data_IF_007150495105
#
_entry.id   IF_007150495105
#
_cell.length_a   1.000
_cell.length_b   1.000
_cell.length_c   1.000
_cell.angle_alpha   90.00
_cell.angle_beta   90.00
_cell.angle_gamma   90.00
#
_symmetry.space_group_name_H-M   'P 1'
#
loop_
_entity.id
_entity.type
_entity.pdbx_description
1 polymer ?
#
# COMPACT_ATOMS: atom_id res chain seq x y z
N UNK A 1 47.85 -51.95 -23.66
CA UNK A 1 47.26 -51.01 -22.66
C UNK A 1 46.28 -49.59 -22.53
N UNK A 2 46.07 -49.36 -23.42
CA UNK A 2 45.10 -48.32 -23.88
C UNK A 2 44.83 -47.06 -22.89
N UNK A 3 45.62 -45.69 -22.81
CA UNK A 3 45.29 -44.91 -21.86
C UNK A 3 44.29 -44.27 -21.60
N UNK A 4 43.72 -43.66 -20.69
CA UNK A 4 42.36 -43.37 -20.50
C UNK A 4 41.82 -41.83 -21.42
N UNK A 5 40.99 -41.64 -22.09
CA UNK A 5 40.67 -40.47 -23.10
C UNK A 5 40.69 -39.70 -21.89
N UNK A 6 41.34 -38.55 -23.00
CA UNK A 6 41.84 -37.23 -22.43
C UNK A 6 40.05 -36.74 -21.61
N UNK A 7 39.80 -36.31 -20.57
CA UNK A 7 38.78 -36.15 -19.72
C UNK A 7 38.19 -34.45 -20.28
N UNK A 8 37.31 -34.21 -21.59
CA UNK A 8 37.43 -33.03 -21.72
C UNK A 8 36.38 -32.37 -20.79
N UNK A 9 36.56 -30.95 -20.71
CA UNK A 9 35.51 -30.77 -19.81
C UNK A 9 34.31 -30.35 -20.54
N UNK A 10 33.24 -30.14 -20.00
CA UNK A 10 31.90 -29.88 -19.71
C UNK A 10 32.02 -28.59 -20.83
N UNK A 11 31.39 -27.85 -21.68
CA UNK A 11 31.53 -25.98 -21.89
C UNK A 11 30.02 -26.01 -22.58
N UNK A 12 29.88 -24.11 -21.74
CA UNK A 12 27.94 -24.11 -21.71
C UNK A 12 27.98 -23.37 -23.10
N UNK A 13 27.61 -23.85 -24.41
CA UNK A 13 28.06 -23.84 -25.62
C UNK A 13 26.89 -24.00 -26.02
N UNK A 14 25.81 -23.64 -26.51
CA UNK A 14 24.28 -23.94 -26.49
C UNK A 14 24.26 -24.92 -27.99
N UNK A 15 25.28 -24.96 -28.89
CA UNK A 15 25.25 -25.44 -30.27
C UNK A 15 26.67 -26.34 -30.29
N UNK A 16 27.34 -26.79 -29.45
CA UNK A 16 28.87 -27.23 -29.77
C UNK A 16 28.41 -28.55 -29.54
N UNK A 17 29.09 -30.08 -30.94
CA UNK A 17 29.06 -30.95 -30.28
C UNK A 17 29.99 -31.75 -29.05
N UNK A 18 29.34 -32.14 -28.04
CA UNK A 18 30.16 -32.32 -26.84
C UNK A 18 30.01 -33.83 -26.59
N UNK A 19 30.42 -34.54 -26.04
CA UNK A 19 30.88 -36.48 -25.63
C UNK A 19 29.92 -36.45 -24.42
N UNK A 20 28.83 -35.79 -24.14
CA UNK A 20 28.07 -35.72 -23.06
C UNK A 20 26.56 -35.54 -23.45
N UNK A 21 25.55 -36.44 -22.95
CA UNK A 21 24.15 -36.58 -23.11
C UNK A 21 23.64 -35.54 -23.12
N UNK A 22 22.69 -35.28 -24.12
CA UNK A 22 22.19 -34.15 -24.20
C UNK A 22 21.52 -33.43 -22.82
N UNK A 23 21.12 -34.53 -22.09
CA UNK A 23 20.57 -33.32 -20.83
C UNK A 23 21.80 -33.93 -19.73
N UNK A 24 22.79 -33.91 -20.11
CA UNK A 24 23.98 -33.30 -18.88
C UNK A 24 23.88 -32.26 -18.44
N UNK A 25 23.66 -31.93 -17.55
CA UNK A 25 23.94 -30.73 -16.63
C UNK A 25 25.13 -30.38 -15.65
N UNK A 26 25.92 -29.11 -15.78
CA UNK A 26 27.10 -29.21 -15.35
C UNK A 26 27.14 -29.36 -13.60
N UNK A 27 27.93 -29.56 -12.94
CA UNK A 27 27.54 -29.88 -11.34
C UNK A 27 27.69 -28.57 -10.85
N UNK A 28 28.45 -27.53 -11.27
CA UNK A 28 28.59 -26.01 -11.31
C UNK A 28 27.60 -25.37 -11.72
N UNK A 29 26.90 -26.01 -12.11
CA UNK A 29 25.48 -25.14 -12.89
C UNK A 29 24.71 -24.17 -11.96
N UNK A 30 24.09 -24.48 -10.63
CA UNK A 30 23.79 -23.98 -9.63
C UNK A 30 24.60 -22.47 -8.82
N UNK A 31 25.63 -23.23 -9.08
CA UNK A 31 26.46 -21.99 -8.37
C UNK A 31 27.03 -20.67 -9.03
N UNK A 32 26.55 -20.83 -10.72
CA UNK A 32 26.70 -19.50 -11.85
C UNK A 32 24.91 -18.90 -12.06
N UNK A 33 23.80 -19.62 -11.47
CA UNK A 33 23.15 -19.13 -11.28
C UNK A 33 23.31 -17.49 -10.46
N UNK A 34 22.88 -16.45 -11.28
CA UNK A 34 23.26 -15.34 -10.33
C UNK A 34 21.76 -15.26 -10.02
N UNK A 35 21.79 -15.46 -8.29
CA UNK A 35 20.26 -14.73 -8.18
C UNK A 35 20.26 -13.28 -8.10
N UNK A 36 19.24 -12.88 -8.31
CA UNK A 36 19.09 -11.34 -8.64
C UNK A 36 19.38 -11.19 -6.99
N UNK A 37 20.66 -10.70 -6.59
CA UNK A 37 20.82 -10.70 -4.94
C UNK A 37 20.16 -8.54 -4.70
N UNK A 38 19.88 -8.19 -5.78
CA UNK A 38 19.43 -6.63 -6.10
C UNK A 38 17.83 -6.59 -5.35
N UNK A 39 17.05 -7.78 -5.74
CA UNK A 39 16.31 -8.44 -4.88
C UNK A 39 15.86 -8.38 -3.56
N UNK A 40 17.50 -9.10 -3.20
CA UNK A 40 17.43 -9.30 -1.56
C UNK A 40 17.65 -8.16 -0.83
N UNK A 41 18.46 -7.18 -1.41
CA UNK A 41 19.31 -6.17 -0.59
C UNK A 41 18.40 -4.98 -0.73
N UNK A 42 17.31 -5.09 -0.87
CA UNK A 42 16.10 -3.78 -1.10
C UNK A 42 15.40 -4.17 0.23
N UNK A 43 15.09 -5.63 0.37
CA UNK A 43 14.42 -6.31 1.25
C UNK A 43 15.07 -6.49 2.52
N UNK A 44 15.53 -5.65 3.17
CA UNK A 44 16.21 -6.03 4.84
C UNK A 44 15.39 -6.77 5.82
N UNK A 45 15.13 -7.73 5.29
CA UNK A 45 14.25 -8.86 6.36
C UNK A 45 12.36 -9.07 6.32
N UNK A 46 11.90 -9.33 7.13
CA UNK A 46 10.57 -9.81 7.55
C UNK A 46 10.39 -8.44 8.09
N UNK A 47 10.63 -7.83 9.24
CA UNK A 47 10.54 -6.99 9.76
C UNK A 47 9.74 -5.19 8.84
N UNK A 48 11.27 -5.70 7.81
CA UNK A 48 10.80 -4.49 6.69
C UNK A 48 9.40 -4.93 5.91
N UNK A 49 9.59 -5.73 6.08
CA UNK A 49 8.33 -6.03 4.87
C UNK A 49 6.74 -5.64 5.59
N UNK A 50 6.88 -6.22 7.01
CA UNK A 50 6.10 -6.27 7.91
C UNK A 50 5.36 -4.30 7.83
N UNK A 51 6.90 -3.36 8.06
CA UNK A 51 6.32 -2.24 8.23
C UNK A 51 6.18 -1.31 7.36
N UNK A 52 6.63 -2.14 5.56
CA UNK A 52 5.93 -1.54 4.67
C UNK A 52 4.53 -1.78 4.58
N UNK A 53 4.27 -3.06 5.23
CA UNK A 53 2.74 -3.62 4.95
C UNK A 53 1.70 -2.71 6.25
N UNK A 54 2.42 -1.97 6.66
CA UNK A 54 1.14 -1.77 7.75
C UNK A 54 0.29 -0.64 7.25
N UNK A 55 0.86 0.43 6.25
CA UNK A 55 0.15 1.22 5.71
C UNK A 55 -1.17 1.07 4.61
N UNK A 56 -0.64 -0.25 3.86
CA UNK A 56 -1.35 -1.23 3.44
C UNK A 56 -2.82 -1.24 4.21
N UNK A 57 -2.62 -2.32 5.53
CA UNK A 57 -3.44 -2.47 6.58
C UNK A 57 -3.93 -1.27 7.00
N UNK A 58 -3.57 -0.04 6.98
CA UNK A 58 -4.07 0.74 7.71
C UNK A 58 -5.00 1.15 6.66
N UNK A 59 -5.26 1.24 5.90
CA UNK A 59 -6.03 1.40 4.87
C UNK A 59 -7.22 0.91 4.62
N UNK A 60 -6.86 -0.56 4.56
CA UNK A 60 -7.62 -1.22 4.20
C UNK A 60 -8.28 -1.45 5.91
N UNK A 61 -7.83 -1.21 7.30
CA UNK A 61 -8.56 -0.89 8.31
C UNK A 61 -9.62 0.24 8.40
N UNK A 62 -8.94 1.04 7.47
CA UNK A 62 -10.16 1.95 7.73
C UNK A 62 -11.15 2.54 6.82
N UNK A 63 -10.52 1.27 5.50
CA UNK A 63 -12.12 1.46 4.50
C UNK A 63 -12.97 0.40 5.67
N UNK A 64 -12.46 -0.83 6.33
CA UNK A 64 -13.20 -1.42 7.39
C UNK A 64 -13.88 -1.15 8.04
N UNK A 65 -13.42 0.19 8.81
CA UNK A 65 -14.01 0.58 10.41
C UNK A 65 -15.02 1.84 9.60
N UNK A 66 -14.85 2.42 8.43
CA UNK A 66 -15.87 3.02 7.60
C UNK A 66 -17.08 2.61 6.94
N UNK A 67 -16.82 1.10 6.33
CA UNK A 67 -17.90 0.21 6.31
C UNK A 67 -18.82 -0.55 7.40
N UNK A 68 -18.09 -0.66 8.52
CA UNK A 68 -18.96 -0.84 9.46
C UNK A 68 -19.97 0.07 10.64
N UNK A 69 -19.02 1.09 10.32
CA UNK A 69 -19.38 2.19 11.01
C UNK A 69 -20.83 2.94 10.22
N UNK A 70 -20.74 2.64 9.18
CA UNK A 70 -21.92 2.76 7.90
C UNK A 70 -23.15 2.04 7.94
N UNK A 71 -22.96 0.19 8.20
CA UNK A 71 -23.94 -0.29 8.43
C UNK A 71 -24.88 -0.16 9.53
N UNK A 72 -23.94 0.03 10.91
CA UNK A 72 -24.39 0.52 12.25
C UNK A 72 -25.23 1.66 12.48
N UNK A 73 -24.43 2.04 11.38
CA UNK A 73 -25.59 4.09 11.36
C UNK A 73 -26.72 3.61 10.52
N UNK A 74 -26.67 2.99 9.04
CA UNK A 74 -28.00 2.21 8.50
C UNK A 74 -29.06 1.32 9.47
N UNK A 75 -28.45 0.26 9.90
CA UNK A 75 -29.41 -0.62 10.97
C UNK A 75 -30.21 0.26 12.39
N UNK A 76 -29.84 1.61 12.27
CA UNK A 76 -30.42 2.18 13.61
C UNK A 76 -29.58 2.30 15.09
N UNK A 77 -28.76 1.02 15.01
CA UNK A 77 -28.39 0.90 16.32
C UNK A 77 -27.02 2.32 16.97
N UNK A 78 -26.79 3.13 16.18
CA UNK A 78 -26.23 4.29 16.55
C UNK A 78 -26.67 5.42 16.18
N UNK A 79 -27.05 6.13 16.76
CA UNK A 79 -27.85 8.12 16.53
C UNK A 79 -26.33 8.82 15.67
N UNK A 80 -26.91 9.18 14.51
CA UNK A 80 -26.02 10.08 13.37
C UNK A 80 -25.50 11.15 14.86
N UNK A 81 -26.28 12.18 15.58
CA UNK A 81 -25.72 12.88 16.22
C UNK A 81 -24.59 12.38 17.40
N UNK A 82 -24.63 11.17 18.25
CA UNK A 82 -23.86 10.67 19.13
C UNK A 82 -22.54 10.54 18.05
N UNK A 83 -22.56 9.63 16.86
CA UNK A 83 -21.78 9.46 16.33
C UNK A 83 -20.76 10.69 15.85
N UNK A 84 -21.19 11.94 15.66
CA UNK A 84 -20.47 13.26 15.36
C UNK A 84 -20.13 14.17 16.50
N UNK A 85 -20.76 13.54 17.93
CA UNK A 85 -20.09 13.80 19.05
C UNK A 85 -18.44 13.47 18.74
N UNK A 86 -19.09 12.15 18.76
CA UNK A 86 -17.52 10.82 19.14
C UNK A 86 -16.43 11.10 18.61
N UNK A 87 -16.64 11.56 16.76
CA UNK A 87 -15.88 11.90 16.03
C UNK A 87 -15.25 13.44 16.27
N UNK A 88 -15.95 14.53 16.54
CA UNK A 88 -15.19 15.48 17.35
C UNK A 88 -14.85 15.71 18.70
N UNK A 89 -14.77 14.60 19.25
CA UNK A 89 -14.34 14.28 20.36
C UNK A 89 -12.83 13.82 20.50
N UNK A 90 -12.63 12.92 19.55
CA UNK A 90 -11.61 12.34 19.03
C UNK A 90 -10.32 12.93 18.38
N UNK A 91 -11.27 13.88 17.47
CA UNK A 91 -10.24 14.64 16.67
C UNK A 91 -9.77 15.51 17.38
N UNK A 92 -10.91 16.16 18.45
CA UNK A 92 -9.78 17.06 19.53
C UNK A 92 -8.94 16.60 20.27
N UNK A 93 -8.96 15.59 20.86
CA UNK A 93 -7.86 14.72 21.62
C UNK A 93 -6.28 14.45 20.79
N UNK A 94 -6.81 14.26 19.41
CA UNK A 94 -6.01 13.88 18.06
C UNK A 94 -5.20 15.33 17.94
N UNK A 95 -5.81 16.37 18.00
CA UNK A 95 -4.94 17.67 18.33
C UNK A 95 -4.52 17.82 18.99
N UNK A 96 -5.11 17.64 20.03
CA UNK A 96 -4.60 17.93 21.62
C UNK A 96 -2.82 17.27 22.04
N UNK A 97 -3.07 16.12 21.80
CA UNK A 97 -2.01 15.30 21.50
C UNK A 97 -0.68 15.61 20.08
N UNK A 98 -1.42 16.11 19.28
CA UNK A 98 -0.44 16.34 18.26
C UNK A 98 0.43 17.83 18.60
N UNK A 99 -0.56 19.12 19.67
CA UNK A 99 -0.21 19.89 19.91
C UNK A 99 0.77 20.30 21.12
N UNK A 100 0.94 18.92 21.82
CA UNK A 100 1.70 18.56 22.91
C UNK A 100 3.07 18.21 22.23
N UNK A 101 3.12 17.50 21.22
CA UNK A 101 4.24 16.53 20.59
C UNK A 101 5.54 17.59 20.08
N UNK A 102 5.31 18.86 19.50
CA UNK A 102 6.14 19.75 19.57
C UNK A 102 5.72 21.32 19.29
N UNK A 103 7.08 22.51 20.01
CA UNK A 103 6.65 23.41 20.42
C UNK A 103 6.26 24.13 18.50
N UNK A 104 7.45 24.43 17.67
CA UNK A 104 7.86 25.20 16.59
C UNK A 104 7.26 24.90 15.65
N UNK A 105 5.82 25.02 15.34
CA UNK A 105 5.43 24.44 14.08
C UNK A 105 3.65 25.98 13.78
N UNK A 106 4.04 26.95 13.84
CA UNK A 106 3.06 27.53 13.66
C UNK A 106 2.59 27.91 12.24
N UNK A 107 3.45 27.22 11.14
CA UNK A 107 3.60 27.17 9.82
C UNK A 107 2.78 25.83 9.26
N UNK A 108 3.07 25.11 10.20
CA UNK A 108 2.18 23.69 9.91
C UNK A 108 0.28 23.93 10.31
N UNK A 109 0.50 24.44 11.98
CA UNK A 109 -1.00 25.10 11.91
C UNK A 109 -1.66 25.79 11.41
N UNK A 110 -0.97 26.90 10.19
CA UNK A 110 -1.88 27.45 9.12
C UNK A 110 -2.11 26.55 7.59
N UNK A 111 -0.93 25.32 7.77
CA UNK A 111 -1.32 24.77 6.86
C UNK A 111 -2.56 23.74 7.15
N UNK A 112 -3.06 23.17 8.06
CA UNK A 112 -3.91 22.45 8.36
C UNK A 112 -5.19 23.03 8.73
N UNK A 113 -5.08 24.52 9.09
CA UNK A 113 -5.99 25.18 9.49
C UNK A 113 -6.73 25.25 7.69
N UNK A 114 -5.79 25.88 7.20
CA UNK A 114 -6.30 26.39 5.67
C UNK A 114 -6.72 25.07 4.60
N UNK A 115 -6.16 23.97 5.00
CA UNK A 115 -6.20 22.68 4.39
C UNK A 115 -7.78 21.94 4.76
N UNK A 116 -8.19 22.26 6.14
CA UNK A 116 -9.23 22.41 6.80
C UNK A 116 -10.44 23.04 6.22
N UNK A 117 -10.20 24.16 6.37
CA UNK A 117 -11.31 25.03 5.84
C UNK A 117 -11.23 24.66 4.65
N UNK A 118 -10.48 24.93 3.39
CA UNK A 118 -10.92 24.49 1.87
C UNK A 118 -11.42 23.26 2.37
N UNK A 119 -11.38 21.99 2.90
CA UNK A 119 -11.86 20.80 2.71
C UNK A 119 -13.14 21.19 3.21
N UNK A 120 -14.12 21.93 4.14
CA UNK A 120 -15.23 22.38 5.07
C UNK A 120 -15.61 22.97 4.31
N UNK A 121 -15.22 23.85 3.20
CA UNK A 121 -15.77 25.17 2.56
C UNK A 121 -16.53 23.94 1.57
N UNK A 122 -15.37 22.85 0.78
CA UNK A 122 -16.15 22.40 -0.08
C UNK A 122 -16.70 21.13 -0.02
N UNK A 123 -16.80 20.94 1.10
CA UNK A 123 -17.92 19.83 1.89
C UNK A 123 -19.34 20.20 1.63
N UNK A 124 -19.26 21.41 2.30
CA UNK A 124 -20.63 22.41 2.09
C UNK A 124 -21.19 22.81 1.24
N UNK A 125 -20.39 23.31 -0.02
CA UNK A 125 -20.79 23.54 -1.08
C UNK A 125 -21.32 22.53 -2.17
N UNK A 126 -20.81 21.00 -1.64
CA UNK A 126 -20.92 19.84 -2.86
C UNK A 126 -22.14 19.00 -1.48
N UNK A 127 -22.64 19.67 -0.55
CA UNK A 127 -23.45 19.04 0.71
C UNK A 127 -25.21 18.92 0.04
N UNK A 128 -25.51 20.50 -0.72
CA UNK A 128 -26.73 20.17 -1.47
C UNK A 128 -26.88 19.66 -2.45
N UNK A 129 -25.46 19.07 -3.36
CA UNK A 129 -25.27 18.29 -4.55
C UNK A 129 -25.79 17.16 -4.07
N UNK A 130 -24.69 16.96 -3.18
CA UNK A 130 -25.33 15.08 -2.25
C UNK A 130 -26.04 15.16 -1.71
N UNK A 131 -26.65 15.82 -0.89
CA UNK A 131 -28.39 15.66 -0.78
C UNK A 131 -29.30 15.60 -1.82
N UNK A 132 -29.54 16.18 -3.37
CA UNK A 132 -30.07 16.42 -4.27
C UNK A 132 -30.20 14.90 -5.01
N UNK A 133 -28.86 14.50 -4.99
CA UNK A 133 -28.50 13.13 -5.44
C UNK A 133 -28.97 11.84 -5.11
N UNK A 134 -28.52 12.14 -3.28
CA UNK A 134 -28.63 10.81 -2.82
C UNK A 134 -30.60 10.69 -2.13
N UNK A 135 -31.24 11.85 -2.05
CA UNK A 135 -32.97 11.90 -2.24
C UNK A 135 -33.77 11.21 -3.37
N UNK A 136 -33.10 11.50 -4.31
CA UNK A 136 -33.54 10.59 -5.56
C UNK A 136 -33.01 8.90 -5.88
N UNK A 137 -31.93 8.76 -5.09
CA UNK A 137 -31.91 6.76 -5.18
C UNK A 137 -32.46 5.84 -4.17
N UNK A 138 -33.09 4.84 -4.41
CA UNK A 138 -33.55 4.36 -4.11
C UNK A 138 -32.58 2.98 -3.39
N UNK A 139 -32.48 2.79 -1.76
CA UNK A 139 -31.52 2.29 -1.08
C UNK A 139 -30.71 0.55 -1.65
N UNK A 140 -31.36 0.34 -2.85
CA UNK A 140 -30.41 -1.32 -3.23
C UNK A 140 -29.19 -0.40 -4.01
N UNK A 141 -29.78 0.67 -4.54
CA UNK A 141 -28.66 1.35 -5.59
C UNK A 141 -27.60 1.87 -4.66
N UNK A 142 -27.93 2.20 -3.50
CA UNK A 142 -26.80 2.75 -2.59
C UNK A 142 -25.72 1.83 -2.40
N UNK A 143 -26.53 0.24 -2.14
CA UNK A 143 -25.33 -0.64 -1.80
C UNK A 143 -24.93 -0.83 -2.62
N UNK A 144 -25.23 -1.31 -3.92
CA UNK A 144 -24.45 -1.23 -5.47
C UNK A 144 -23.48 -0.61 -5.67
N UNK A 145 -23.75 0.49 -5.37
CA UNK A 145 -22.82 1.82 -5.42
C UNK A 145 -21.42 2.04 -4.87
N UNK A 146 -22.26 2.01 -3.62
CA UNK A 146 -21.09 1.86 -2.79
C UNK A 146 -20.12 0.72 -2.26
N UNK A 147 -20.86 -0.47 -2.85
CA UNK A 147 -19.65 -1.67 -3.21
C UNK A 147 -18.59 -1.22 -4.41
N UNK A 148 -19.18 -0.85 -5.06
CA UNK A 148 -18.52 -0.58 -6.88
C UNK A 148 -17.75 0.97 -6.35
N UNK A 149 -17.78 1.71 -5.25
CA UNK A 149 -16.97 2.58 -5.19
C UNK A 149 -15.86 1.90 -4.45
N UNK A 150 -16.02 1.32 -3.55
CA UNK A 150 -14.97 0.73 -2.24
C UNK A 150 -14.17 0.16 -3.54
N UNK A 151 -14.96 -0.85 -4.02
CA UNK A 151 -14.01 -1.94 -4.51
C UNK A 151 -13.22 -0.91 -5.51
N UNK A 152 -13.59 0.07 -6.55
CA UNK A 152 -12.29 1.03 -7.04
C UNK A 152 -11.57 1.87 -6.11
N UNK A 153 -11.97 2.45 -4.76
CA UNK A 153 -10.79 2.65 -3.81
C UNK A 153 -9.60 2.09 -3.46
N UNK A 154 -10.02 0.82 -3.57
CA UNK A 154 -9.14 0.03 -3.27
C UNK A 154 -7.95 -0.08 -4.09
N UNK A 155 -8.92 -0.73 -5.32
CA UNK A 155 -7.81 -0.97 -6.84
C UNK A 155 -7.19 0.48 -7.13
N UNK A 156 -7.72 1.18 -6.96
CA UNK A 156 -6.89 3.24 -7.26
C UNK A 156 -6.02 3.56 -5.90
N UNK A 157 -6.19 3.06 -4.76
CA UNK A 157 -5.18 2.94 -3.98
C UNK A 157 -3.60 3.14 -4.28
N UNK A 158 -3.05 4.18 -4.82
CA UNK A 158 -1.74 3.84 -4.38
C UNK A 158 -0.99 3.53 -3.27
N UNK A 159 -0.68 2.43 -3.64
CA UNK A 159 -0.04 1.88 -2.55
C UNK A 159 1.30 2.17 -2.58
N UNK A 160 1.99 2.63 -3.58
CA UNK A 160 3.33 3.61 -3.47
C UNK A 160 3.64 4.01 -2.16
N UNK A 161 4.32 3.01 -1.41
CA UNK A 161 5.08 4.23 -0.30
C UNK A 161 5.99 5.28 -0.78
N UNK A 162 5.98 6.32 -0.48
CA UNK A 162 7.17 7.49 -0.68
C UNK A 162 8.60 7.34 -0.50
N UNK A 163 8.65 6.32 0.17
CA UNK A 163 9.59 5.29 0.19
C UNK A 163 10.73 4.90 -0.82
N UNK A 164 10.58 4.85 -1.85
CA UNK A 164 11.34 5.08 -3.10
C UNK A 164 13.06 5.74 -2.87
N UNK A 165 12.88 6.92 -2.24
CA UNK A 165 14.05 7.78 -2.15
C UNK A 165 14.60 6.87 -0.59
N UNK A 166 14.02 5.58 0.00
CA UNK A 166 15.08 4.99 0.24
C UNK A 166 15.86 3.80 -0.35
N UNK A 167 15.07 3.25 -1.81
CA UNK A 167 15.95 2.72 -2.57
C UNK A 167 16.46 2.89 -3.43
N UNK A 168 16.17 4.43 -3.79
CA UNK A 168 17.71 5.51 -4.81
C UNK A 168 18.99 5.52 -3.96
N UNK A 169 18.75 5.87 -3.10
CA UNK A 169 20.33 5.24 -2.37
C UNK A 169 20.86 4.14 -2.18
N UNK A 170 20.52 3.34 -2.84
CA UNK A 170 20.79 2.24 -3.19
C UNK A 170 21.45 1.69 -4.94
N UNK A 171 20.42 2.57 -5.39
CA UNK A 171 21.11 2.68 -7.13
C UNK A 171 21.69 3.38 -7.63
N UNK A 172 22.67 3.95 -6.60
CA UNK A 172 24.25 4.71 -6.78
C UNK A 172 25.21 4.23 -6.51
N UNK A 173 25.47 2.86 -7.03
CA UNK A 173 26.73 2.38 -6.86
C UNK A 173 27.30 2.41 -8.23
N UNK A 174 28.42 3.12 -8.34
CA UNK A 174 29.37 3.66 -9.52
C UNK A 174 30.20 2.46 -9.23
#
# INVERSE_FOLDING_TARGET
>A
MASPPPQVPFRRVLWARQPFPDNYQDRTFLTHLHQNRTAQRTIDGYPTLVICALPLCAHLSSVMIFVGLFVYLHEGHIHAQGLIWYTISLGLVGYLVWERSKSDRRLARQAVLRSTGILIFLLMLISPVLKTLTLSTDSDSIWALSAVLLTINILLADYRDGRESLIEGSLDVR
#
